data_IF_926491381863
#
_entry.id   IF_926491381863
#
_cell.length_a   1.000
_cell.length_b   1.000
_cell.length_c   1.000
_cell.angle_alpha   90.00
_cell.angle_beta   90.00
_cell.angle_gamma   90.00
#
_symmetry.space_group_name_H-M   'P 1'
#
loop_
_entity.id
_entity.type
_entity.pdbx_description
1 polymer ?
#
# COMPACT_ATOMS: atom_id res chain seq x y z
N UNK A 1 -15.99 10.54 0.76
CA UNK A 1 -14.49 11.31 0.66
C UNK A 1 -14.59 12.65 0.82
N UNK A 2 -15.32 12.93 0.03
CA UNK A 2 -14.86 14.66 -0.72
C UNK A 2 -15.18 15.62 0.33
N UNK A 3 -15.96 15.25 1.70
CA UNK A 3 -16.32 16.99 1.98
C UNK A 3 -15.69 16.46 3.40
N UNK A 4 -15.61 15.48 3.78
CA UNK A 4 -15.30 15.15 5.32
C UNK A 4 -13.85 13.94 5.00
N UNK A 5 -13.12 14.60 5.05
CA UNK A 5 -11.69 13.27 4.74
C UNK A 5 -10.94 12.59 5.52
N UNK A 6 -11.47 13.43 6.88
CA UNK A 6 -10.97 12.80 8.17
C UNK A 6 -11.58 11.18 8.57
N UNK A 7 -13.40 11.69 8.27
CA UNK A 7 -14.28 10.11 8.62
C UNK A 7 -14.21 9.44 7.50
N UNK A 8 -13.57 9.60 6.32
CA UNK A 8 -13.79 8.88 4.79
C UNK A 8 -12.51 7.67 5.65
N UNK A 9 -11.51 8.01 6.00
CA UNK A 9 -10.59 7.50 6.28
C UNK A 9 -10.23 6.93 7.48
N UNK A 10 -10.78 7.12 8.53
CA UNK A 10 -11.88 6.29 9.67
C UNK A 10 -12.50 5.37 9.27
N UNK A 11 -13.14 5.57 8.27
CA UNK A 11 -14.28 4.21 8.20
C UNK A 11 -13.67 3.35 7.19
N UNK A 12 -12.62 3.69 6.15
CA UNK A 12 -11.95 2.72 5.62
C UNK A 12 -10.56 2.35 6.15
N UNK A 13 -9.80 2.65 7.35
CA UNK A 13 -9.36 1.90 8.09
C UNK A 13 -10.21 1.00 8.69
N UNK A 14 -11.43 1.58 9.32
CA UNK A 14 -11.69 0.08 10.06
C UNK A 14 -12.34 -0.63 8.95
N UNK A 15 -12.84 -0.26 7.67
CA UNK A 15 -13.09 -1.80 6.13
C UNK A 15 -11.63 -2.52 6.33
N UNK A 16 -10.65 -1.95 6.29
CA UNK A 16 -9.30 -2.90 6.44
C UNK A 16 -9.16 -4.12 7.60
N UNK A 17 -10.45 -3.18 8.87
CA UNK A 17 -9.59 -4.22 9.76
C UNK A 17 -10.92 -5.06 10.22
N UNK A 18 -12.00 -4.99 9.45
CA UNK A 18 -13.37 -5.83 9.33
C UNK A 18 -12.76 -7.52 8.04
N UNK A 19 -11.90 -6.67 6.94
CA UNK A 19 -11.59 -7.87 6.13
C UNK A 19 -10.63 -8.94 6.74
N UNK A 20 -9.84 -8.79 8.21
CA UNK A 20 -9.21 -9.53 8.44
C UNK A 20 -10.10 -10.50 9.95
N UNK A 21 -11.18 -9.85 10.15
CA UNK A 21 -12.12 -10.29 11.18
C UNK A 21 -13.09 -11.68 10.18
N UNK A 22 -13.36 -11.17 9.03
CA UNK A 22 -14.38 -12.09 8.00
C UNK A 22 -13.84 -13.33 8.01
N UNK A 23 -12.53 -13.54 7.69
CA UNK A 23 -11.96 -15.42 7.82
C UNK A 23 -11.82 -15.48 8.89
N UNK A 24 -11.60 -14.66 9.92
CA UNK A 24 -11.46 -15.58 11.16
C UNK A 24 -12.37 -15.74 11.86
N UNK A 25 -14.08 -15.51 11.61
CA UNK A 25 -15.23 -15.69 12.32
C UNK A 25 -15.45 -17.08 11.20
N UNK A 26 -15.52 -16.82 9.92
CA UNK A 26 -15.99 -18.24 8.61
C UNK A 26 -14.83 -19.68 8.92
N UNK A 27 -13.51 -19.28 9.91
CA UNK A 27 -13.26 -20.66 10.41
C UNK A 27 -13.61 -20.87 11.61
N UNK A 28 -14.01 -20.01 12.53
CA UNK A 28 -14.76 -20.22 13.80
C UNK A 28 -15.73 -20.84 13.81
N UNK A 29 -16.49 -20.65 12.77
CA UNK A 29 -17.94 -21.20 12.29
C UNK A 29 -17.89 -22.21 11.29
N UNK A 30 -17.03 -22.78 11.22
CA UNK A 30 -16.78 -23.78 10.05
C UNK A 30 -18.10 -23.29 8.61
N UNK A 31 -17.82 -22.50 8.18
CA UNK A 31 -18.03 -21.61 7.01
C UNK A 31 -17.26 -21.16 5.82
N UNK A 32 -16.62 -21.31 6.05
CA UNK A 32 -15.07 -21.48 4.85
C UNK A 32 -15.78 -22.03 3.57
N UNK A 33 -15.90 -20.61 2.57
CA UNK A 33 -15.82 -21.24 1.04
C UNK A 33 -15.13 -20.58 0.05
N UNK A 34 -15.46 -21.19 -1.25
CA UNK A 34 -14.53 -20.53 -1.93
C UNK A 34 -15.02 -19.06 -3.03
N UNK A 35 -16.33 -19.42 -2.74
CA UNK A 35 -17.40 -17.76 -2.93
C UNK A 35 -16.43 -17.29 -2.00
N UNK A 36 -16.80 -17.18 -0.70
CA UNK A 36 -16.18 -16.51 0.27
C UNK A 36 -14.81 -16.09 0.12
N UNK A 37 -13.66 -17.00 -0.35
CA UNK A 37 -12.66 -16.53 -0.57
C UNK A 37 -12.05 -15.86 -1.80
N UNK A 38 -13.11 -15.95 -2.96
CA UNK A 38 -13.05 -14.92 -3.96
C UNK A 38 -13.69 -13.51 -3.48
N UNK A 39 -15.14 -13.70 -3.19
CA UNK A 39 -15.52 -12.57 -2.77
C UNK A 39 -14.82 -11.18 -1.60
N UNK A 40 -13.89 -12.24 -1.15
CA UNK A 40 -12.98 -10.94 0.18
C UNK A 40 -12.14 -11.10 -0.31
N UNK A 41 -11.21 -11.63 -1.60
CA UNK A 41 -10.34 -10.91 -2.54
C UNK A 41 -10.50 -9.68 -3.63
N UNK A 42 -11.67 -9.77 -3.96
CA UNK A 42 -12.56 -8.69 -4.54
C UNK A 42 -12.52 -7.44 -4.82
N UNK A 43 -13.38 -7.86 -2.89
CA UNK A 43 -13.67 -6.48 -2.58
C UNK A 43 -12.59 -5.72 -1.78
N UNK A 44 -12.01 -6.43 -1.33
CA UNK A 44 -10.76 -5.63 -1.07
C UNK A 44 -9.08 -4.85 -1.94
N UNK A 45 -9.22 -5.63 -3.48
CA UNK A 45 -8.89 -4.78 -4.21
C UNK A 45 -9.71 -4.00 -4.54
N UNK A 46 -11.44 -3.59 -4.71
CA UNK A 46 -12.14 -2.69 -4.93
C UNK A 46 -11.94 -1.66 -4.15
N UNK A 47 -11.71 -1.92 -2.58
CA UNK A 47 -11.84 -1.19 -1.70
C UNK A 47 -10.24 -0.38 -1.68
N UNK A 48 -9.17 -0.25 -2.36
CA UNK A 48 -7.71 0.09 -2.58
C UNK A 48 -8.46 0.71 -3.90
N UNK A 49 -8.93 0.58 -5.17
CA UNK A 49 -9.02 0.72 -6.07
C UNK A 49 -9.75 2.73 -5.60
N UNK A 50 -11.17 2.12 -4.81
CA UNK A 50 -12.07 3.29 -4.33
C UNK A 50 -11.17 4.59 -3.86
N UNK A 51 -9.80 4.06 -3.14
CA UNK A 51 -9.13 4.98 -2.53
C UNK A 51 -8.10 5.99 -3.57
N UNK A 52 -7.52 5.12 -4.35
CA UNK A 52 -6.44 5.52 -5.45
C UNK A 52 -7.89 6.47 -6.53
N UNK A 53 -8.21 5.74 -6.56
CA UNK A 53 -9.28 7.10 -7.45
C UNK A 53 -9.73 8.38 -7.78
N UNK A 54 -9.90 8.20 -6.18
CA UNK A 54 -10.34 9.59 -5.51
C UNK A 54 -9.01 10.15 -5.34
N UNK A 55 -7.60 9.64 -5.33
CA UNK A 55 -6.68 10.31 -4.89
C UNK A 55 -6.10 10.97 -6.30
N UNK A 56 -6.24 10.18 -7.58
CA UNK A 56 -5.94 10.65 -8.52
C UNK A 56 -6.89 11.95 -9.28
N UNK A 57 -8.33 11.56 -8.74
CA UNK A 57 -8.64 13.12 -8.78
C UNK A 57 -7.89 14.46 -7.94
N UNK A 58 -7.00 14.17 -7.22
CA UNK A 58 -6.06 15.58 -6.34
C UNK A 58 -4.91 15.47 -7.13
N UNK A 59 -4.51 14.72 -8.01
CA UNK A 59 -2.85 14.95 -8.48
C UNK A 59 -2.73 15.72 -9.75
N UNK A 60 -2.21 16.25 -10.23
CA UNK A 60 -1.38 16.52 -11.37
C UNK A 60 -0.87 15.67 -12.27
N UNK A 61 -1.26 15.59 -13.42
CA UNK A 61 -0.96 14.79 -14.60
C UNK A 61 -0.74 13.23 -14.70
N UNK A 62 0.55 13.78 -14.53
CA UNK A 62 2.13 13.04 -14.30
C UNK A 62 1.89 12.00 -13.14
N UNK A 63 1.49 12.01 -12.17
CA UNK A 63 0.99 11.32 -11.03
C UNK A 63 0.16 10.57 -10.78
N UNK A 64 -0.81 10.93 -11.66
CA UNK A 64 -1.96 10.17 -12.18
C UNK A 64 -2.09 8.75 -12.86
N UNK A 65 -1.11 9.13 -14.44
CA UNK A 65 -0.64 7.97 -14.87
C UNK A 65 0.05 6.74 -13.64
N UNK A 66 1.03 7.35 -13.00
CA UNK A 66 1.31 6.47 -11.87
C UNK A 66 0.17 5.74 -11.19
N UNK A 67 -0.80 6.19 -10.37
CA UNK A 67 -1.67 6.09 -9.48
C UNK A 67 -2.50 5.03 -10.39
N UNK A 68 -2.30 5.44 -11.95
CA UNK A 68 -3.53 4.12 -13.13
C UNK A 68 -2.44 2.78 -12.88
N UNK A 69 -1.34 3.11 -13.24
CA UNK A 69 -0.37 2.14 -13.72
C UNK A 69 -0.48 1.12 -12.41
N UNK A 70 -0.17 1.51 -11.02
CA UNK A 70 -0.49 0.90 -9.51
C UNK A 70 -2.01 0.16 -9.68
N UNK A 71 -2.66 0.77 -9.79
CA UNK A 71 -3.84 0.27 -9.90
C UNK A 71 -3.90 -0.99 -10.29
N UNK A 72 -3.24 -0.99 -12.03
CA UNK A 72 -3.99 -1.81 -13.23
C UNK A 72 -3.18 -2.87 -12.44
N UNK A 73 -1.75 -2.80 -12.35
CA UNK A 73 -0.89 -3.28 -11.87
C UNK A 73 -1.95 -4.62 -10.57
N UNK A 74 -2.28 -3.81 -9.37
CA UNK A 74 -2.85 -4.73 -8.54
C UNK A 74 -3.98 -5.24 -8.73
N UNK A 75 -4.82 -4.57 -9.54
CA UNK A 75 -5.64 -5.86 -10.28
C UNK A 75 -5.53 -6.92 -11.24
N UNK A 76 -4.78 -6.61 -12.12
CA UNK A 76 -3.90 -7.41 -12.83
C UNK A 76 -3.32 -9.00 -12.37
N UNK A 77 -2.49 -8.56 -11.40
CA UNK A 77 -1.55 -9.62 -10.30
C UNK A 77 -2.52 -10.29 -9.69
N UNK A 78 -3.48 -9.81 -8.52
CA UNK A 78 -4.20 -10.56 -8.21
C UNK A 78 -5.34 -11.57 -8.70
N UNK A 79 -5.53 -10.82 -9.78
CA UNK A 79 -6.70 -11.37 -10.72
C UNK A 79 -6.26 -12.61 -11.41
N UNK A 80 -5.20 -12.98 -12.43
CA UNK A 80 -4.33 -13.76 -12.86
C UNK A 80 -3.67 -15.05 -11.83
N UNK A 81 -3.62 -14.18 -10.67
CA UNK A 81 -3.16 -15.36 -9.36
C UNK A 81 -3.92 -16.02 -9.04
N UNK A 82 -5.18 -15.47 -8.67
CA UNK A 82 -6.19 -16.26 -8.46
C UNK A 82 -6.65 -17.29 -9.53
N UNK A 83 -7.12 -16.79 -10.68
CA UNK A 83 -7.41 -17.38 -11.91
C UNK A 83 -6.51 -18.50 -11.70
N UNK A 84 -5.12 -18.76 -11.90
CA UNK A 84 -4.50 -20.31 -11.70
C UNK A 84 -4.29 -20.66 -10.56
N UNK A 85 -4.72 -19.95 -9.58
CA UNK A 85 -5.01 -21.31 -8.45
C UNK A 85 -6.39 -22.30 -8.35
N UNK A 86 -7.14 -21.40 -9.03
CA UNK A 86 -8.42 -22.16 -9.25
C UNK A 86 -8.45 -23.08 -10.41
N UNK A 87 -7.37 -22.71 -11.64
CA UNK A 87 -7.85 -23.72 -12.44
C UNK A 87 -6.67 -24.82 -12.01
N UNK A 88 -5.76 -24.59 -11.73
CA UNK A 88 -4.78 -25.78 -11.18
C UNK A 88 -5.32 -26.44 -9.73
N UNK A 89 -6.66 -25.63 -9.44
CA UNK A 89 -6.84 -26.80 -7.81
C UNK A 89 -6.02 -26.45 -7.16
N UNK A 90 -5.24 -25.65 -6.89
CA UNK A 90 -4.07 -25.27 -5.10
C UNK A 90 -5.35 -24.50 -4.22
N UNK A 91 -5.20 -25.02 -3.46
CA UNK A 91 -6.22 -24.54 -2.47
C UNK A 91 -6.26 -23.60 -1.61
N UNK A 92 -5.22 -22.47 -2.30
CA UNK A 92 -5.42 -21.35 -2.04
C UNK A 92 -4.45 -20.04 -2.68
N UNK A 93 -5.34 -19.21 -2.72
CA UNK A 93 -3.96 -18.15 -3.94
C UNK A 93 -2.99 -17.68 -2.71
N UNK A 94 -2.83 -17.98 -1.33
CA UNK A 94 -1.45 -17.69 -0.94
C UNK A 94 -0.37 -18.64 -0.72
N UNK A 95 -0.67 -19.46 -0.79
CA UNK A 95 0.00 -20.76 -1.07
C UNK A 95 0.98 -21.19 -2.58
N UNK A 96 2.31 -20.92 -1.71
CA UNK A 96 3.12 -20.26 -2.89
C UNK A 96 4.15 -22.00 -2.98
N UNK A 97 4.58 -22.46 -4.17
CA UNK A 97 5.41 -23.59 -4.47
C UNK A 97 6.50 -23.35 -3.83
N UNK A 98 7.53 -24.47 -3.32
CA UNK A 98 8.68 -24.24 -2.32
C UNK A 98 9.91 -24.01 -3.58
N UNK A 99 9.69 -23.69 -5.09
CA UNK A 99 10.55 -23.81 -5.66
C UNK A 99 10.31 -22.02 -6.49
N UNK A 100 9.12 -21.57 -5.59
CA UNK A 100 9.18 -19.86 -5.69
C UNK A 100 10.28 -19.12 -5.38
N UNK A 101 10.24 -17.53 -6.47
CA UNK A 101 11.51 -16.96 -5.76
C UNK A 101 11.33 -16.46 -4.47
N UNK A 102 12.69 -16.44 -3.52
CA UNK A 102 12.77 -16.04 -2.29
C UNK A 102 12.14 -14.89 -1.83
N UNK A 103 12.47 -13.86 -2.34
CA UNK A 103 10.88 -12.85 -1.96
C UNK A 103 9.64 -13.22 -2.17
N UNK A 104 9.25 -14.04 -2.62
CA UNK A 104 7.60 -14.44 -2.68
C UNK A 104 7.65 -15.27 -1.82
N UNK A 105 8.41 -16.13 -1.49
CA UNK A 105 8.42 -17.61 -0.36
C UNK A 105 8.49 -16.32 1.23
N UNK A 106 9.26 -15.35 1.54
CA UNK A 106 9.09 -14.76 2.55
C UNK A 106 8.17 -13.85 2.80
N UNK A 107 7.60 -13.61 1.84
CA UNK A 107 6.41 -12.45 1.71
C UNK A 107 5.09 -13.37 2.27
N UNK A 108 5.15 -14.50 1.83
CA UNK A 108 3.92 -15.32 2.15
C UNK A 108 4.37 -16.62 3.63
N UNK A 109 5.31 -16.72 3.81
CA UNK A 109 5.59 -17.52 4.85
C UNK A 109 4.95 -17.07 6.33
N UNK A 110 5.36 -15.68 6.64
CA UNK A 110 4.80 -15.12 7.63
C UNK A 110 3.42 -14.48 7.82
N UNK A 111 2.68 -15.18 8.15
CA UNK A 111 1.20 -14.13 8.06
C UNK A 111 1.21 -12.54 8.86
N UNK A 112 2.79 -12.74 9.71
CA UNK A 112 2.92 -11.03 10.01
C UNK A 112 3.46 -10.51 9.20
N UNK A 113 4.38 -11.04 8.33
CA UNK A 113 4.80 -10.30 7.38
C UNK A 113 4.42 -9.48 5.93
N UNK A 114 3.16 -10.90 5.28
CA UNK A 114 1.94 -10.13 4.85
C UNK A 114 1.22 -9.55 5.17
N UNK A 115 0.54 -9.04 6.45
CA UNK A 115 -0.28 -7.87 7.10
C UNK A 115 0.49 -7.09 6.90
N UNK A 116 1.51 -6.87 7.48
CA UNK A 116 2.35 -5.46 8.00
C UNK A 116 2.99 -5.28 7.24
N UNK A 117 3.00 -5.63 5.70
CA UNK A 117 3.42 -5.62 4.10
C UNK A 117 2.09 -4.88 3.61
N UNK A 118 0.68 -5.76 3.63
CA UNK A 118 -0.22 -4.93 3.17
C UNK A 118 -0.46 -3.94 4.01
N UNK A 119 -0.49 -3.76 5.29
CA UNK A 119 -1.04 -2.52 6.35
C UNK A 119 -0.03 -1.08 5.57
N UNK A 120 1.15 -1.52 5.44
CA UNK A 120 2.08 0.21 5.34
C UNK A 120 1.58 0.37 3.92
N UNK A 121 1.40 -0.92 2.65
CA UNK A 121 0.86 -0.67 1.37
C UNK A 121 -0.56 0.74 1.01
N UNK A 122 -1.31 0.04 2.25
CA UNK A 122 -2.17 1.00 2.78
C UNK A 122 -2.35 2.39 3.02
N UNK A 123 -1.69 2.15 4.06
CA UNK A 123 -0.99 3.30 4.76
C UNK A 123 -0.13 4.34 3.76
N UNK A 124 0.29 4.16 3.03
CA UNK A 124 1.24 4.71 1.85
C UNK A 124 -0.25 5.55 1.09
N UNK A 125 -1.08 5.04 0.80
CA UNK A 125 -2.21 5.30 0.38
C UNK A 125 -2.82 6.43 0.72
N UNK A 126 -3.28 6.45 1.79
CA UNK A 126 -4.00 6.59 3.01
C UNK A 126 -2.91 8.31 3.45
N UNK A 127 -1.91 8.13 3.36
CA UNK A 127 -0.66 9.23 4.15
C UNK A 127 -1.06 10.42 2.62
N UNK A 128 -0.71 9.40 1.05
CA UNK A 128 -0.72 10.34 0.12
C UNK A 128 -2.39 11.25 -0.51
N UNK A 129 -2.99 10.24 0.34
CA UNK A 129 -4.77 10.97 0.13
C UNK A 129 -5.02 12.36 1.14
N UNK A 130 -4.51 11.80 2.79
CA UNK A 130 -4.30 12.61 3.36
C UNK A 130 -3.51 14.52 2.57
N UNK A 131 -2.11 14.33 2.32
CA UNK A 131 -1.04 15.20 2.03
C UNK A 131 -1.91 15.77 0.72
N UNK A 132 -2.31 15.06 -0.14
CA UNK A 132 -2.76 16.49 -1.38
C UNK A 132 -4.20 16.60 -1.42
N UNK A 133 -5.18 16.38 -0.40
CA UNK A 133 -6.66 16.98 -0.09
C UNK A 133 -6.95 18.13 0.04
N UNK A 134 -7.85 19.11 -0.64
CA UNK A 134 -7.80 19.81 -0.98
C UNK A 134 -9.23 20.53 -0.60
N UNK A 135 -9.40 21.58 0.24
CA UNK A 135 -11.13 21.69 0.76
C UNK A 135 -11.93 22.30 -0.35
N UNK A 136 -12.67 21.56 -1.09
CA UNK A 136 -13.51 21.83 -2.41
C UNK A 136 -13.64 23.47 -2.30
N UNK A 137 -14.26 24.06 -1.38
CA UNK A 137 -14.60 25.69 -1.33
C UNK A 137 -13.41 26.49 -1.60
N UNK A 138 -12.36 26.22 -0.43
CA UNK A 138 -11.05 27.16 -0.24
C UNK A 138 -9.72 26.78 -1.10
N UNK A 139 -9.86 25.74 -1.54
CA UNK A 139 -8.38 24.54 -1.84
C UNK A 139 -7.41 25.04 -1.06
N UNK A 140 -7.97 25.17 -0.23
CA UNK A 140 -6.59 25.01 0.52
C UNK A 140 -5.94 23.57 1.18
N UNK A 141 -5.47 23.32 1.26
CA UNK A 141 -5.02 22.04 2.17
C UNK A 141 -5.31 21.33 3.25
N UNK A 142 -5.39 19.88 3.27
CA UNK A 142 -5.95 19.87 4.85
C UNK A 142 -5.40 20.15 5.88
N UNK A 143 -3.69 20.27 5.69
CA UNK A 143 -2.82 19.96 6.71
C UNK A 143 -2.01 20.99 6.20
N UNK A 144 -2.37 22.51 6.14
CA UNK A 144 -1.26 23.30 5.47
C UNK A 144 -0.11 23.44 6.19
N UNK A 145 1.49 24.03 5.10
CA UNK A 145 2.40 24.08 5.83
C UNK A 145 2.27 25.52 7.35
N UNK A 146 3.14 25.71 7.87
CA UNK A 146 2.63 26.27 9.28
C UNK A 146 3.47 27.89 8.91
N UNK A 147 2.09 28.32 8.96
CA UNK A 147 2.91 30.23 8.86
C UNK A 147 2.85 30.66 10.17
N UNK A 148 2.64 29.42 11.51
CA UNK A 148 2.52 30.07 12.57
C UNK A 148 2.88 29.11 13.85
N UNK A 149 4.68 29.55 14.13
CA UNK A 149 4.90 28.15 15.73
C UNK A 149 4.09 28.28 16.88
N UNK A 150 2.48 27.34 16.17
CA UNK A 150 1.78 26.62 17.52
C UNK A 150 2.54 25.50 18.62
N UNK A 151 2.93 25.81 19.57
CA UNK A 151 3.82 24.73 20.48
C UNK A 151 2.81 23.69 20.32
N UNK A 152 3.67 22.56 19.42
CA UNK A 152 3.30 21.30 19.25
C UNK A 152 4.63 20.23 20.06
N UNK A 153 4.18 19.08 20.48
CA UNK A 153 4.95 18.20 21.64
C UNK A 153 6.18 17.90 20.90
N UNK A 154 6.00 18.56 19.15
CA UNK A 154 7.66 18.03 18.58
C UNK A 154 7.98 19.38 18.64
N UNK A 155 7.82 20.82 18.95
CA UNK A 155 9.12 22.20 19.35
C UNK A 155 9.77 21.51 20.75
N UNK A 156 8.89 20.78 21.91
CA UNK A 156 9.17 20.37 23.33
C UNK A 156 10.17 19.04 22.66
N UNK A 157 10.23 17.89 22.08
CA UNK A 157 10.92 16.93 21.25
C UNK A 157 11.86 17.58 20.11
N UNK A 158 12.05 18.33 19.21
CA UNK A 158 13.09 19.38 18.73
C UNK A 158 13.30 20.60 20.00
N UNK A 159 13.59 20.63 21.16
CA UNK A 159 14.42 21.74 21.92
C UNK A 159 15.66 22.00 21.28
N UNK A 160 16.45 23.00 21.64
CA UNK A 160 17.53 23.66 21.00
C UNK A 160 18.64 22.72 20.45
N UNK A 161 18.56 21.44 21.59
CA UNK A 161 19.27 20.58 22.02
C UNK A 161 19.29 19.34 20.68
N UNK A 162 18.39 19.20 20.24
CA UNK A 162 17.94 17.67 19.47
C UNK A 162 18.45 18.46 17.78
N UNK A 163 17.80 19.83 17.35
CA UNK A 163 17.93 20.72 16.55
C UNK A 163 20.04 20.61 16.46
N UNK A 164 20.27 20.94 17.29
CA UNK A 164 21.90 20.86 17.52
C UNK A 164 22.97 19.58 17.18
N UNK A 165 22.28 18.37 18.02
CA UNK A 165 22.37 17.23 17.90
C UNK A 165 22.18 16.74 16.14
N UNK A 166 21.30 16.77 15.42
CA UNK A 166 20.91 16.34 14.56
C UNK A 166 21.82 17.25 13.69
N UNK A 167 22.40 18.71 14.07
CA UNK A 167 23.47 19.49 13.09
C UNK A 167 24.94 18.93 13.19
N UNK A 168 25.20 18.52 14.41
CA UNK A 168 26.07 17.32 14.62
C UNK A 168 26.94 16.66 14.09
N UNK A 169 25.31 15.76 14.08
CA UNK A 169 25.63 13.84 13.70
C UNK A 169 25.65 14.24 11.92
N UNK A 170 24.69 15.03 11.46
CA UNK A 170 24.86 15.22 9.79
C UNK A 170 25.24 16.00 9.05
N UNK A 171 26.34 16.80 10.07
CA UNK A 171 26.72 17.97 9.32
C UNK A 171 28.34 17.38 8.37
N UNK A 172 29.13 16.24 9.00
CA UNK A 172 30.11 15.46 8.86
C UNK A 172 29.92 14.87 7.74
N UNK A 173 28.55 14.07 7.00
CA UNK A 173 28.05 13.37 6.13
C UNK A 173 27.61 14.36 5.03
N UNK A 174 26.83 15.01 5.33
CA UNK A 174 26.29 15.98 4.31
C UNK A 174 26.23 17.32 3.60
N UNK A 175 27.50 18.08 4.56
CA UNK A 175 27.87 19.54 5.09
C UNK A 175 26.80 20.04 5.32
N UNK A 176 26.90 21.67 5.96
CA UNK A 176 26.22 22.38 6.33
C UNK A 176 24.72 22.89 5.39
N UNK A 177 25.38 23.52 4.48
CA UNK A 177 23.72 23.83 3.42
C UNK A 177 22.74 22.69 3.67
N UNK A 178 23.02 21.38 3.07
CA UNK A 178 21.76 20.56 3.24
C UNK A 178 21.57 20.32 4.03
N UNK A 179 21.65 19.92 5.25
CA UNK A 179 21.63 19.86 6.45
C UNK A 179 20.31 21.55 7.30
N UNK A 180 21.04 22.27 6.71
CA UNK A 180 20.17 23.52 6.91
C UNK A 180 19.18 23.98 6.22
N UNK A 181 19.19 23.14 4.83
CA UNK A 181 18.04 23.36 3.95
C UNK A 181 16.92 22.30 4.67
N UNK A 182 17.70 21.18 5.15
CA UNK A 182 16.42 19.94 5.44
C UNK A 182 15.77 20.76 6.94
N UNK A 183 16.40 21.41 7.67
CA UNK A 183 15.75 22.12 8.93
C UNK A 183 14.75 23.31 8.41
N UNK A 184 15.34 24.40 7.32
CA UNK A 184 14.33 25.12 7.28
C UNK A 184 13.16 24.35 6.77
N UNK A 185 13.30 23.11 6.10
CA UNK A 185 12.14 22.47 5.30
C UNK A 185 11.30 22.07 6.19
N UNK A 186 11.71 21.21 7.46
CA UNK A 186 11.13 20.70 8.55
C UNK A 186 10.30 22.18 9.12
N UNK A 187 10.65 23.15 9.80
CA UNK A 187 10.51 23.85 10.05
C UNK A 187 8.92 24.69 9.62
N UNK A 188 9.06 24.49 8.28
CA UNK A 188 7.72 25.42 7.52
C UNK A 188 6.98 24.49 7.00
N UNK A 189 7.08 23.24 7.07
CA UNK A 189 6.17 21.99 6.71
C UNK A 189 5.07 22.15 8.02
N UNK A 190 5.25 22.39 9.19
CA UNK A 190 4.08 22.06 10.16
C UNK A 190 4.09 20.83 10.76
N UNK A 191 4.46 20.53 12.03
CA UNK A 191 4.51 19.39 12.61
C UNK A 191 3.36 17.78 12.32
N UNK A 192 1.93 18.34 12.06
CA UNK A 192 0.99 17.21 11.40
C UNK A 192 1.62 17.35 10.04
N UNK A 193 2.00 17.83 9.39
CA UNK A 193 2.03 17.63 7.74
C UNK A 193 3.24 16.75 7.80
N UNK A 194 4.33 17.17 8.56
CA UNK A 194 5.78 16.49 8.38
C UNK A 194 5.17 15.09 8.76
N UNK A 195 4.84 14.76 10.34
CA UNK A 195 4.72 13.51 10.59
C UNK A 195 4.13 12.25 9.46
N UNK A 196 3.00 13.08 8.71
CA UNK A 196 2.60 12.31 7.84
C UNK A 196 3.96 12.03 6.34
N UNK A 197 4.08 12.60 6.02
CA UNK A 197 5.21 13.16 5.17
C UNK A 197 6.72 11.89 5.67
N UNK A 198 7.03 11.64 6.60
CA UNK A 198 7.62 11.00 7.60
C UNK A 198 7.42 9.25 7.45
N UNK A 199 5.71 9.14 7.50
CA UNK A 199 5.22 7.70 7.81
C UNK A 199 5.39 7.94 6.14
N UNK A 200 4.92 8.64 5.13
CA UNK A 200 4.80 8.05 3.80
C UNK A 200 5.94 7.73 2.91
N UNK A 201 7.30 8.35 3.28
CA UNK A 201 8.13 8.25 2.98
C UNK A 201 8.74 6.22 3.54
N UNK A 202 8.56 5.80 5.08
CA UNK A 202 8.81 4.79 5.44
C UNK A 202 8.07 4.11 4.71
N UNK A 203 6.75 3.84 4.50
CA UNK A 203 5.23 3.15 3.70
C UNK A 203 5.26 3.05 2.26
N UNK A 204 5.87 4.49 1.59
CA UNK A 204 5.97 4.43 0.17
C UNK A 204 7.33 3.13 -0.04
N UNK A 205 8.66 2.79 0.61
CA UNK A 205 9.26 1.79 0.73
C UNK A 205 8.92 0.26 0.60
N UNK A 206 7.98 0.23 1.28
CA UNK A 206 7.34 -0.51 1.38
C UNK A 206 5.99 -1.26 0.46
N UNK A 207 5.56 -0.14 -0.02
CA UNK A 207 4.91 0.20 -1.15
C UNK A 207 5.72 -0.42 -2.26
N UNK A 208 6.58 0.61 -2.86
CA UNK A 208 7.11 -0.08 -4.58
C UNK A 208 8.03 -1.78 -3.75
N UNK A 209 8.32 -1.87 -2.80
CA UNK A 209 8.72 -3.40 -2.33
C UNK A 209 7.58 -4.40 -2.83
N UNK A 210 6.22 -3.92 -2.08
CA UNK A 210 4.64 -4.94 -2.88
C UNK A 210 4.61 -4.78 -4.40
N UNK A 211 4.73 -3.79 -4.71
CA UNK A 211 4.13 -3.67 -6.57
C UNK A 211 5.69 -4.66 -7.14
N UNK A 212 6.86 -4.62 -6.90
CA UNK A 212 7.61 -5.68 -7.09
C UNK A 212 7.33 -7.25 -7.31
N UNK A 213 6.61 -7.40 -5.83
CA UNK A 213 6.38 -8.82 -5.52
C UNK A 213 4.48 -8.90 -6.59
N UNK A 214 3.88 -8.02 -7.01
CA UNK A 214 2.78 -7.92 -7.72
C UNK A 214 3.12 -8.36 -8.93
N UNK A 215 4.56 -8.19 -9.63
CA UNK A 215 4.66 -8.44 -10.77
C UNK A 215 5.32 -9.61 -11.15
N UNK A 216 6.45 -9.87 -9.90
CA UNK A 216 6.79 -11.41 -9.67
C UNK A 216 5.16 -12.41 -9.73
N UNK A 217 4.57 -12.16 -8.91
CA UNK A 217 3.25 -13.02 -8.75
C UNK A 217 2.54 -12.84 -9.73
N UNK A 218 2.09 -11.59 -10.76
CA UNK A 218 1.44 -11.92 -12.12
C UNK A 218 2.17 -12.41 -12.95
N UNK A 219 3.46 -12.65 -13.21
CA UNK A 219 4.70 -13.31 -14.38
C UNK A 219 4.82 -14.87 -14.30
N UNK A 220 4.79 -15.22 -12.69
CA UNK A 220 4.33 -16.80 -12.04
C UNK A 220 3.16 -17.14 -12.45
N UNK A 221 1.79 -16.60 -12.17
CA UNK A 221 0.86 -17.16 -12.36
C UNK A 221 0.25 -17.12 -14.24
N UNK A 222 0.89 -16.23 -14.95
CA UNK A 222 1.20 -16.55 -16.33
C UNK A 222 1.64 -17.27 -16.53
N UNK A 223 3.00 -17.72 -16.51
CA UNK A 223 3.69 -18.92 -16.80
C UNK A 223 2.82 -20.11 -16.65
N UNK A 224 2.56 -20.19 -15.52
CA UNK A 224 1.58 -21.86 -15.04
C UNK A 224 0.23 -21.95 -15.38
N UNK A 225 -0.33 -20.79 -16.16
CA UNK A 225 -1.22 -20.71 -16.91
C UNK A 225 -1.18 -21.38 -18.31
N UNK A 226 0.05 -20.90 -19.28
CA UNK A 226 0.24 -21.32 -19.76
C UNK A 226 0.90 -22.76 -20.12
N UNK A 227 1.59 -23.26 -19.11
CA UNK A 227 2.14 -24.94 -19.09
C UNK A 227 0.65 -25.58 -19.03
N UNK A 228 -0.20 -25.05 -17.74
CA UNK A 228 -1.65 -25.76 -17.68
C UNK A 228 -2.40 -26.03 -18.94
N UNK A 229 -2.53 -24.79 -19.94
CA UNK A 229 -2.98 -24.71 -21.59
C UNK A 229 -2.32 -25.79 -21.93
N UNK A 230 -0.66 -25.86 -22.18
CA UNK A 230 -0.37 -27.12 -22.53
C UNK A 230 -0.05 -28.52 -22.48
N UNK A 231 -0.85 -28.89 -21.09
CA UNK A 231 -0.70 -29.90 -20.89
C UNK A 231 -2.66 -30.28 -21.19
N UNK A 232 -3.30 -29.45 -21.33
CA UNK A 232 -5.04 -30.05 -21.49
C UNK A 232 -4.81 -30.32 -22.71
N UNK A 233 -4.19 -28.99 -24.20
CA UNK A 233 -3.93 -29.62 -25.18
C UNK A 233 -3.35 -30.90 -25.28
N UNK A 234 -2.19 -31.62 -24.70
CA UNK A 234 -1.67 -32.95 -25.51
C UNK A 234 -2.86 -34.05 -24.80
N UNK A 235 -3.69 -33.45 -23.38
CA UNK A 235 -4.45 -34.14 -22.92
C UNK A 235 -5.80 -34.80 -23.93
N UNK A 236 -6.03 -33.67 -24.49
CA UNK A 236 -7.41 -33.46 -25.69
C UNK A 236 -6.89 -34.15 -26.63
N UNK A 237 -5.70 -34.30 -27.30
CA UNK A 237 -4.98 -35.23 -28.29
C UNK A 237 -4.59 -36.35 -28.21
N UNK A 238 -4.91 -37.20 -27.36
CA UNK A 238 -4.44 -38.23 -26.65
C UNK A 238 -5.94 -39.13 -26.34
N UNK A 239 -7.15 -38.55 -26.47
CA UNK A 239 -8.67 -38.86 -26.30
C UNK A 239 -9.68 -38.58 -27.39
N UNK A 240 -8.51 -38.27 -28.86
CA UNK A 240 -9.33 -38.07 -30.05
C UNK A 240 -8.51 -39.06 -30.88
#
# INVERSE_FOLDING_TARGET
MAERPVTAIVLYSVSCLLDAADGYAARALDQSSRFGAVLDMVLDRLTTLCLLVRLALQLPAPLVLAIQVLASLDLASHYSHMYASLVTGSESHKKIDPNAPYLLRLYYQSKVVLFLVCLLDQWFYICLYLLTWRDPGSGNLLFPASQTVSTSWFSVLMNEGAGMFIKHALVPFFGTTPVEIGILLIEEMGAIRMTIWVIAGFSGVVCLFKQVLNVIQMVGAYKDLAAFDVKSRSKGKRRG
#
